data_IF_833428905479
#
_entry.id   IF_833428905479
#
_cell.length_a   1.000
_cell.length_b   1.000
_cell.length_c   1.000
_cell.angle_alpha   90.00
_cell.angle_beta   90.00
_cell.angle_gamma   90.00
#
_symmetry.space_group_name_H-M   'P 1'
#
loop_
_entity.id
_entity.type
_entity.pdbx_description
1 polymer ?
#
# COMPACT_ATOMS: atom_id res chain seq x y z
N UNK A 1 -10.84 13.18 2.04
CA UNK A 1 -10.69 12.07 2.75
C UNK A 1 -9.26 11.39 1.77
N UNK A 2 -8.47 11.48 3.37
CA UNK A 2 -7.36 10.47 2.88
C UNK A 2 -7.43 9.39 2.78
N UNK A 3 -6.43 8.37 2.09
CA UNK A 3 -6.26 6.85 2.13
C UNK A 3 -4.50 6.65 1.67
N UNK A 4 -3.96 5.65 2.55
CA UNK A 4 -2.79 5.39 2.56
C UNK A 4 -2.73 3.84 2.58
N UNK A 5 -1.81 3.21 1.34
CA UNK A 5 -1.90 2.01 1.21
C UNK A 5 -0.27 1.66 1.46
N UNK A 6 -0.38 0.60 2.25
CA UNK A 6 1.22 0.43 2.49
C UNK A 6 1.45 -1.09 2.58
N UNK A 7 2.30 -1.71 1.18
CA UNK A 7 2.97 -2.65 1.17
C UNK A 7 4.04 -3.39 1.38
N UNK A 8 4.28 -3.61 3.04
CA UNK A 8 5.66 -4.19 3.94
C UNK A 8 5.90 -5.57 3.18
N UNK A 9 7.18 -5.11 4.02
CA UNK A 9 8.17 -6.83 3.10
C UNK A 9 9.09 -6.87 4.32
N UNK A 10 9.41 -5.95 5.34
CA UNK A 10 10.36 -6.03 6.60
C UNK A 10 11.98 -6.49 6.28
N UNK A 11 11.68 -6.80 4.82
CA UNK A 11 13.12 -7.19 4.11
C UNK A 11 12.60 -7.37 2.34
N UNK A 12 13.41 -6.43 1.77
CA UNK A 12 13.13 -6.58 0.79
C UNK A 12 12.70 -4.87 -0.10
N UNK A 13 11.53 -4.73 -0.18
CA UNK A 13 10.75 -3.52 -0.91
C UNK A 13 9.54 -3.60 0.17
N UNK A 14 9.60 -1.77 0.13
CA UNK A 14 8.36 -1.59 0.85
C UNK A 14 7.69 -0.24 -0.21
N UNK A 15 6.61 -0.53 -0.70
CA UNK A 15 6.02 0.90 -1.01
C UNK A 15 5.04 1.13 -0.57
N UNK A 16 4.32 2.51 -0.79
CA UNK A 16 3.49 3.40 0.22
C UNK A 16 3.15 4.45 -0.84
N UNK A 17 2.04 4.28 -0.65
CA UNK A 17 1.44 5.40 -1.51
C UNK A 17 0.13 6.39 -0.54
N UNK A 18 -0.19 7.74 -1.31
CA UNK A 18 -1.04 8.08 -0.54
C UNK A 18 -1.98 8.92 -1.37
N UNK A 19 -3.32 8.89 -1.29
CA UNK A 19 -4.02 9.66 -2.24
C UNK A 19 -5.06 10.22 -1.40
N UNK A 20 -5.80 11.51 -2.18
CA UNK A 20 -6.78 12.72 -1.41
C UNK A 20 -7.55 12.93 -2.37
N UNK A 21 -8.61 12.47 -1.55
CA UNK A 21 -9.95 12.52 -2.60
C UNK A 21 -9.94 11.85 -3.74
N UNK A 22 -9.57 10.12 -3.65
CA UNK A 22 -9.30 9.35 -4.43
C UNK A 22 -8.15 10.07 -6.35
N UNK A 23 -7.25 10.54 -5.69
CA UNK A 23 -6.13 11.42 -6.72
C UNK A 23 -4.99 10.61 -5.82
N UNK A 24 -4.13 10.26 -6.58
CA UNK A 24 -2.67 9.90 -6.20
C UNK A 24 -1.96 11.20 -5.82
N UNK A 25 -1.53 11.47 -4.67
CA UNK A 25 -0.80 12.69 -4.17
C UNK A 25 0.77 12.28 -4.55
N UNK A 26 1.45 11.32 -3.67
CA UNK A 26 2.57 10.54 -3.63
C UNK A 26 2.88 9.27 -4.07
N UNK A 27 3.59 8.53 -4.30
CA UNK A 27 4.31 7.34 -4.50
C UNK A 27 5.53 6.96 -4.07
N UNK A 28 6.03 6.14 -3.26
CA UNK A 28 7.19 5.96 -2.74
C UNK A 28 7.64 4.37 -2.78
N UNK A 29 9.04 3.97 -3.00
CA UNK A 29 9.41 2.74 -2.25
C UNK A 29 10.75 2.41 -1.97
N UNK A 30 11.30 2.09 -1.09
CA UNK A 30 12.25 1.70 -0.57
C UNK A 30 13.13 0.08 -0.99
N UNK A 31 14.16 -0.09 -1.29
CA UNK A 31 14.42 -1.25 -1.31
C UNK A 31 15.89 -1.51 -0.15
N UNK A 32 15.88 -2.63 1.09
CA UNK A 32 16.55 -2.33 2.15
C UNK A 32 16.52 -4.09 2.83
N UNK A 33 17.55 -4.35 3.49
CA UNK A 33 17.30 -5.37 4.20
C UNK A 33 17.23 -5.17 5.71
N UNK A 34 17.33 -4.17 6.06
CA UNK A 34 16.92 -3.83 7.23
C UNK A 34 15.92 -3.11 7.57
N UNK A 35 15.29 -3.66 8.66
CA UNK A 35 13.58 -3.75 8.60
C UNK A 35 13.68 -2.10 9.71
N UNK A 36 14.52 -1.68 10.14
CA UNK A 36 14.48 -0.57 10.46
C UNK A 36 14.13 0.42 9.60
N UNK A 37 15.16 0.57 8.41
CA UNK A 37 15.26 1.44 7.37
C UNK A 37 13.51 1.48 6.88
N UNK A 38 13.19 0.26 6.62
CA UNK A 38 11.30 0.38 6.15
C UNK A 38 10.86 0.86 7.18
N UNK A 39 10.68 1.05 8.53
CA UNK A 39 10.14 1.58 9.08
C UNK A 39 10.14 2.95 9.17
N UNK A 40 12.09 3.62 8.83
CA UNK A 40 11.61 4.91 9.40
C UNK A 40 11.83 5.79 7.86
N UNK A 41 11.55 4.61 6.66
CA UNK A 41 10.86 5.07 5.55
C UNK A 41 9.28 5.30 5.70
N UNK A 42 8.72 4.50 6.65
CA UNK A 42 7.24 4.48 6.54
C UNK A 42 7.28 5.57 7.47
N UNK A 43 7.52 5.73 8.42
CA UNK A 43 7.25 7.04 9.94
C UNK A 43 7.42 8.32 9.23
N UNK A 44 8.83 8.48 8.40
CA UNK A 44 9.33 9.93 7.34
C UNK A 44 7.80 10.23 6.60
N UNK A 45 7.53 9.60 6.04
CA UNK A 45 6.83 9.82 4.92
C UNK A 45 5.63 9.95 5.36
N UNK A 46 4.75 9.28 6.27
CA UNK A 46 2.99 9.57 6.98
C UNK A 46 3.80 10.69 7.61
N UNK A 47 4.53 10.87 8.83
CA UNK A 47 4.94 12.29 9.33
C UNK A 47 4.95 13.77 8.86
N UNK A 48 5.93 13.78 7.85
CA UNK A 48 5.44 14.69 6.86
C UNK A 48 4.13 14.87 6.55
N UNK A 49 3.41 14.03 6.04
CA UNK A 49 1.73 14.70 5.65
C UNK A 49 0.86 14.56 7.05
N UNK A 50 1.43 13.79 8.22
CA UNK A 50 0.99 14.18 9.47
C UNK A 50 1.09 15.46 10.19
N UNK A 51 1.92 16.05 10.10
CA UNK A 51 2.28 17.65 10.60
C UNK A 51 2.93 18.52 9.77
N UNK A 52 2.05 18.64 8.67
CA UNK A 52 2.36 19.80 7.49
C UNK A 52 1.43 20.65 7.76
N UNK A 53 2.27 22.09 7.91
CA UNK A 53 1.33 23.41 8.25
C UNK A 53 0.69 24.11 6.92
N UNK A 54 -0.44 24.32 6.81
CA UNK A 54 -1.61 24.69 5.68
C UNK A 54 -0.54 25.84 4.79
N UNK A 55 0.18 26.81 5.04
CA UNK A 55 1.36 27.71 4.72
C UNK A 55 1.99 26.63 3.30
N UNK A 56 2.20 25.65 2.99
CA UNK A 56 2.88 24.68 2.16
C UNK A 56 2.01 24.15 1.24
N UNK A 57 0.34 23.87 1.52
CA UNK A 57 -0.65 23.37 1.03
C UNK A 57 0.13 21.42 0.96
N UNK A 58 0.40 21.08 2.11
CA UNK A 58 0.58 19.61 2.62
C UNK A 58 -0.70 19.33 3.76
N UNK A 59 -0.97 17.91 3.65
CA UNK A 59 -2.50 17.49 4.19
C UNK A 59 -1.90 17.81 5.54
N UNK A 60 -2.96 18.26 6.20
CA UNK A 60 -3.70 17.42 7.87
C UNK A 60 -3.96 16.51 7.73
N UNK A 61 -3.33 15.50 8.05
CA UNK A 61 -3.92 14.45 8.34
C UNK A 61 -4.93 14.19 9.64
N UNK A 62 -6.25 15.21 9.78
CA UNK A 62 -6.81 15.18 10.89
C UNK A 62 -7.39 14.08 11.26
N UNK A 63 -7.12 13.55 12.27
CA UNK A 63 -7.51 12.23 12.80
C UNK A 63 -8.42 11.34 12.80
N UNK A 64 -9.47 12.15 12.63
CA UNK A 64 -11.03 11.19 11.81
C UNK A 64 -11.24 11.14 10.52
N UNK A 65 -10.19 11.96 9.51
CA UNK A 65 -10.47 11.47 7.76
C UNK A 65 -9.05 10.37 7.28
N UNK A 66 -8.32 9.96 7.55
CA UNK A 66 -7.62 8.92 7.44
C UNK A 66 -7.90 7.90 7.43
N UNK A 67 -7.57 7.28 6.32
CA UNK A 67 -8.02 5.60 6.03
C UNK A 67 -6.79 4.80 5.85
N UNK A 68 -5.56 4.29 6.93
CA UNK A 68 -4.59 3.48 6.60
C UNK A 68 -4.52 1.84 6.37
N UNK A 69 -4.34 1.47 5.33
CA UNK A 69 -4.70 0.43 4.88
C UNK A 69 -2.88 -0.39 4.79
N UNK A 70 -2.79 -1.85 5.55
CA UNK A 70 -1.86 -2.20 5.69
C UNK A 70 -1.52 -3.64 5.18
N UNK A 71 -0.79 -4.29 4.44
CA UNK A 71 -0.84 -5.49 4.14
C UNK A 71 -0.80 -6.44 5.16
N UNK A 72 -0.94 -7.44 5.64
CA UNK A 72 -0.74 -8.42 6.64
C UNK A 72 0.04 -9.61 5.84
N UNK A 73 1.46 -9.39 5.73
CA UNK A 73 2.24 -10.49 5.00
C UNK A 73 2.58 -11.61 5.56
N UNK A 74 2.00 -11.90 6.69
CA UNK A 74 2.60 -12.61 8.12
C UNK A 74 2.25 -14.12 7.82
N UNK A 75 1.39 -14.29 7.14
CA UNK A 75 1.13 -15.90 6.49
C UNK A 75 1.27 -16.64 5.60
N UNK A 76 2.23 -16.01 4.86
CA UNK A 76 2.92 -15.90 3.47
C UNK A 76 4.52 -16.92 3.82
N UNK A 77 4.99 -16.27 5.32
CA UNK A 77 6.19 -16.92 5.78
C UNK A 77 6.22 -17.60 6.72
N UNK A 78 5.37 -18.98 6.04
CA UNK A 78 5.52 -20.63 6.86
C UNK A 78 6.61 -21.14 7.74
N UNK A 79 7.36 -20.26 7.37
CA UNK A 79 8.80 -21.11 7.86
C UNK A 79 9.77 -19.58 9.34
N UNK A 80 9.63 -20.41 10.40
CA UNK A 80 10.54 -19.29 11.44
C UNK A 80 11.91 -19.25 10.76
N UNK A 81 11.65 -18.13 9.98
CA UNK A 81 12.99 -17.17 9.25
C UNK A 81 13.36 -14.97 9.70
N UNK A 82 13.90 -15.29 9.69
CA UNK A 82 14.60 -13.62 9.78
C UNK A 82 13.88 -12.58 9.56
N UNK A 83 13.52 -13.03 8.15
CA UNK A 83 12.53 -12.08 7.29
C UNK A 83 10.73 -12.37 8.08
N UNK A 84 10.82 -13.33 8.28
CA UNK A 84 9.14 -13.29 9.23
C UNK A 84 9.56 -12.50 10.32
N UNK A 85 10.49 -12.42 10.86
CA UNK A 85 10.89 -11.64 12.57
C UNK A 85 10.89 -10.24 12.08
N UNK A 86 11.38 -9.89 11.26
CA UNK A 86 12.03 -8.55 10.73
C UNK A 86 10.76 -8.55 10.06
N UNK A 87 9.45 -9.13 9.65
CA UNK A 87 8.33 -8.34 9.16
C UNK A 87 7.52 -7.75 10.60
N UNK A 88 7.91 -8.62 11.05
CA UNK A 88 6.60 -8.86 12.37
C UNK A 88 7.07 -7.51 13.52
N UNK A 89 8.39 -7.54 13.50
CA UNK A 89 8.68 -6.07 13.76
C UNK A 89 8.49 -4.90 13.54
N UNK A 90 8.45 -4.98 12.15
CA UNK A 90 7.77 -3.35 11.79
C UNK A 90 6.35 -3.59 11.26
N UNK A 91 5.77 -4.44 11.71
CA UNK A 91 4.07 -4.58 11.28
C UNK A 91 3.85 -3.86 13.26
N UNK A 92 4.36 -4.80 14.23
CA UNK A 92 3.97 -4.39 15.46
C UNK A 92 4.38 -2.91 15.96
N UNK A 93 5.59 -2.36 15.39
CA UNK A 93 6.01 -0.91 15.57
C UNK A 93 5.16 0.09 14.81
N UNK A 94 4.36 -0.26 13.27
CA UNK A 94 3.86 0.79 12.74
C UNK A 94 2.47 0.79 13.59
N UNK A 95 1.68 0.00 13.94
CA UNK A 95 0.53 -0.35 14.76
C UNK A 95 1.10 0.86 16.05
N UNK A 96 2.04 0.30 16.87
CA UNK A 96 2.24 1.36 18.19
C UNK A 96 2.01 2.78 17.89
N UNK A 97 2.90 3.01 16.68
CA UNK A 97 2.80 4.18 15.99
C UNK A 97 1.65 5.36 15.78
N UNK A 98 0.84 4.04 14.38
CA UNK A 98 -0.58 4.99 14.05
C UNK A 98 -1.66 4.95 15.60
N UNK A 99 -1.42 4.05 16.33
CA UNK A 99 -2.24 4.19 17.44
C UNK A 99 -1.83 5.29 18.28
N UNK A 100 -0.48 5.70 18.44
CA UNK A 100 -0.25 7.05 19.05
C UNK A 100 -0.47 8.21 18.46
N UNK A 101 -0.75 8.16 17.03
CA UNK A 101 -1.15 9.46 16.23
C UNK A 101 -2.99 8.72 16.15
N UNK A 102 -3.32 8.77 16.79
CA UNK A 102 -5.05 8.06 16.61
C UNK A 102 -5.72 7.88 15.32
N UNK A 103 -4.78 6.83 14.38
CA UNK A 103 -4.94 6.55 13.17
C UNK A 103 -5.34 5.67 13.19
N UNK A 104 -6.93 5.15 13.07
CA UNK A 104 -6.94 3.79 12.42
C UNK A 104 -6.68 2.84 11.50
N UNK A 105 -5.70 1.49 11.43
CA UNK A 105 -5.14 0.84 10.89
C UNK A 105 -6.15 -0.60 10.57
N UNK A 106 -6.52 -0.49 8.86
CA UNK A 106 -7.10 -1.96 8.27
C UNK A 106 -5.86 -2.22 7.98
N UNK A 107 -5.75 -3.65 8.48
CA UNK A 107 -5.21 -4.96 8.24
C UNK A 107 -5.47 -5.28 7.18
N UNK A 108 -4.84 -5.40 5.98
CA UNK A 108 -5.82 -6.05 4.41
C UNK A 108 -4.75 -7.15 3.79
N UNK A 109 -5.51 -8.43 4.35
CA UNK A 109 -5.40 -9.47 3.89
C UNK A 109 -4.53 -9.87 2.44
N UNK A 110 -3.45 -10.41 2.35
CA UNK A 110 -3.02 -10.53 0.64
C UNK A 110 -3.40 -11.24 0.20
N UNK A 111 -4.81 -12.05 0.72
CA UNK A 111 -5.55 -12.77 -0.65
C UNK A 111 -6.72 -11.59 -1.36
N UNK A 112 -6.59 -10.71 -0.59
CA UNK A 112 -7.57 -9.83 -1.31
C UNK A 112 -6.67 -9.17 -2.54
N UNK A 113 -5.83 -8.54 -1.91
CA UNK A 113 -4.68 -8.40 -3.10
C UNK A 113 -4.49 -9.05 -4.27
N UNK A 114 -4.70 -10.33 -4.26
CA UNK A 114 -4.39 -11.82 -5.12
C UNK A 114 -5.46 -11.33 -5.57
N UNK A 115 -6.61 -11.75 -5.55
CA UNK A 115 -8.08 -11.66 -5.62
C UNK A 115 -8.06 -10.63 -7.05
N UNK A 116 -7.67 -9.19 -7.02
CA UNK A 116 -7.87 -8.21 -7.67
C UNK A 116 -7.00 -8.39 -8.56
N UNK A 117 -5.21 -8.85 -8.30
CA UNK A 117 -4.38 -8.90 -9.33
C UNK A 117 -4.98 -10.45 -10.61
N UNK A 118 -5.64 -11.35 -10.04
CA UNK A 118 -6.04 -12.51 -10.91
C UNK A 118 -7.36 -11.91 -11.98
N UNK A 119 -8.68 -11.15 -11.60
CA UNK A 119 -9.34 -11.02 -11.40
C UNK A 119 -8.85 -9.32 -13.05
N UNK A 120 -8.13 -8.50 -13.04
CA UNK A 120 -7.29 -7.59 -13.70
C UNK A 120 -6.62 -8.60 -14.94
N UNK A 121 -5.74 -9.43 -14.46
CA UNK A 121 -5.43 -10.40 -15.37
C UNK A 121 -5.98 -10.97 -16.48
N UNK A 122 -6.96 -11.74 -15.69
CA UNK A 122 -8.02 -12.41 -16.20
C UNK A 122 -8.76 -11.55 -17.56
N UNK A 123 -9.24 -9.82 -17.03
CA UNK A 123 -9.74 -9.20 -17.90
C UNK A 123 -9.04 -8.92 -19.16
N UNK A 124 -7.50 -8.63 -18.88
CA UNK A 124 -6.58 -8.12 -19.86
C UNK A 124 -6.18 -9.54 -21.09
N UNK A 125 -6.62 -10.68 -20.68
CA UNK A 125 -6.32 -11.62 -21.89
C UNK A 125 -7.34 -12.21 -22.08
N UNK A 126 -8.63 -12.16 -21.70
CA UNK A 126 -9.55 -12.45 -22.23
C UNK A 126 -10.86 -11.70 -22.79
N UNK A 127 -10.24 -10.38 -23.24
CA UNK A 127 -11.05 -9.02 -23.72
C UNK A 127 -12.87 -9.38 -23.19
N UNK A 128 -13.27 -9.06 -22.27
CA UNK A 128 -14.84 -8.46 -22.39
C UNK A 128 -15.83 -9.84 -21.74
N UNK A 129 -15.42 -10.71 -21.69
CA UNK A 129 -16.20 -12.02 -20.87
C UNK A 129 -16.50 -11.77 -19.63
N UNK A 130 -14.99 -11.37 -19.11
CA UNK A 130 -14.80 -11.60 -17.41
C UNK A 130 -15.48 -10.04 -17.32
N UNK A 131 -16.19 -10.22 -15.95
CA UNK A 131 -16.97 -8.82 -15.23
C UNK A 131 -15.83 -8.57 -14.08
N UNK A 132 -15.97 -7.06 -14.04
CA UNK A 132 -15.18 -6.39 -12.98
C UNK A 132 -16.27 -6.94 -11.80
N UNK A 133 -15.38 -7.75 -10.66
CA UNK A 133 -15.47 -7.74 -9.31
C UNK A 133 -15.17 -7.11 -8.18
N UNK A 134 -14.22 -6.54 -8.64
CA UNK A 134 -13.45 -5.46 -7.38
C UNK A 134 -13.89 -4.34 -8.00
N UNK A 135 -14.03 -2.79 -6.90
CA UNK A 135 -13.62 -1.36 -7.74
C UNK A 135 -12.19 -1.53 -7.73
N UNK A 136 -11.51 -0.74 -8.53
CA UNK A 136 -10.03 -0.50 -8.80
C UNK A 136 -9.94 1.31 -9.25
N UNK A 137 -8.61 1.73 -8.87
CA UNK A 137 -8.05 2.79 -9.55
C UNK A 137 -8.44 2.58 -11.11
N UNK A 138 -8.66 4.06 -11.90
CA UNK A 138 -8.70 3.59 -12.98
C UNK A 138 -7.93 3.68 -13.75
N UNK A 139 -7.03 4.15 -13.05
CA UNK A 139 -5.36 4.81 -14.20
C UNK A 139 -4.61 3.33 -13.36
N UNK A 140 -5.03 2.33 -12.34
CA UNK A 140 -3.67 1.29 -12.17
C UNK A 140 -4.65 0.22 -13.36
N UNK A 141 -3.61 -0.12 -14.50
CA UNK A 141 -4.27 -0.75 -15.73
C UNK A 141 -2.98 -2.15 -15.71
N UNK A 142 -3.60 -3.08 -16.44
CA UNK A 142 -2.39 -4.13 -16.53
C UNK A 142 -2.63 -4.36 -18.35
N UNK A 143 -1.75 -4.66 -18.60
CA UNK A 143 -1.46 -5.70 -19.90
C UNK A 143 -0.94 -6.42 -20.13
N UNK A 144 -1.23 -7.45 -20.57
CA UNK A 144 -0.64 -9.07 -20.76
C UNK A 144 0.49 -8.60 -21.39
N UNK A 145 1.69 -9.49 -20.79
CA UNK A 145 2.99 -9.68 -21.30
C UNK A 145 3.71 -8.26 -21.09
N UNK A 146 3.02 -7.27 -20.97
CA UNK A 146 4.01 -5.61 -20.88
C UNK A 146 3.68 -5.59 -19.38
N UNK A 147 3.03 -5.68 -18.33
CA UNK A 147 3.18 -5.82 -16.77
C UNK A 147 2.05 -4.52 -16.29
N UNK A 148 2.59 -4.20 -15.57
CA UNK A 148 1.45 -3.03 -14.57
C UNK A 148 1.75 -1.66 -15.09
N UNK A 149 0.83 -0.83 -15.00
CA UNK A 149 1.16 0.49 -15.37
C UNK A 149 0.28 1.18 -14.58
N UNK A 150 0.46 2.57 -14.04
CA UNK A 150 -0.28 3.91 -13.74
C UNK A 150 -0.66 4.69 -14.06
N UNK A 151 -1.27 5.68 -14.98
CA UNK A 151 -1.35 6.72 -15.65
C UNK A 151 -0.75 6.25 -17.30
N UNK A 152 -0.47 5.22 -17.44
CA UNK A 152 0.19 5.05 -18.96
C UNK A 152 1.87 4.48 -18.16
N UNK A 153 2.49 4.58 -17.01
CA UNK A 153 3.78 5.17 -16.79
C UNK A 153 3.90 3.47 -16.33
N UNK A 154 4.92 2.31 -16.21
CA UNK A 154 5.26 1.33 -15.96
C UNK A 154 5.32 1.31 -14.46
N UNK A 155 5.31 0.46 -13.54
CA UNK A 155 4.99 0.19 -12.62
C UNK A 155 5.88 -1.07 -11.89
N UNK A 156 6.13 -1.07 -10.63
CA UNK A 156 6.69 -2.32 -10.07
C UNK A 156 5.43 -2.82 -9.07
N UNK A 157 5.66 -4.31 -8.75
CA UNK A 157 4.29 -5.29 -8.27
C UNK A 157 3.97 -4.53 -7.08
N UNK A 158 5.16 -3.67 -6.49
CA UNK A 158 5.32 -3.35 -4.86
C UNK A 158 3.80 -1.91 -4.50
N UNK A 159 4.60 -0.85 -6.03
CA UNK A 159 3.73 -0.21 -5.81
C UNK A 159 2.03 -0.52 -6.39
N UNK A 160 1.70 -1.07 -7.24
CA UNK A 160 0.51 -1.59 -7.58
C UNK A 160 -0.04 -2.08 -6.10
N UNK A 161 0.56 -3.18 -5.56
CA UNK A 161 0.13 -3.78 -4.34
C UNK A 161 -0.56 -2.78 -3.65
N UNK A 162 0.61 -1.39 -3.07
CA UNK A 162 0.04 -0.55 -2.27
C UNK A 162 -0.96 0.60 -2.63
N UNK A 163 -1.20 0.33 -4.06
CA UNK A 163 -2.15 1.31 -4.68
C UNK A 163 -3.79 0.42 -4.43
N UNK A 164 -3.65 -1.08 -4.39
CA UNK A 164 -4.40 -2.00 -4.38
C UNK A 164 -4.99 -1.82 -3.21
N UNK A 165 -4.04 -2.16 -2.08
CA UNK A 165 -4.39 -1.82 -0.56
C UNK A 165 -4.56 -0.55 -0.50
N UNK A 166 -4.54 1.07 -0.48
CA UNK A 166 -5.30 2.07 -0.68
C UNK A 166 -6.36 2.35 -0.62
N UNK A 167 -6.93 1.35 -1.66
CA UNK A 167 -8.29 1.33 -2.53
C UNK A 167 -9.29 0.21 -1.97
N UNK A 168 -9.16 -0.76 -0.70
CA UNK A 168 -9.12 -1.89 0.03
C UNK A 168 -10.49 -1.03 0.80
N UNK A 169 -11.92 -1.09 0.42
CA UNK A 169 -12.95 -0.69 1.17
C UNK A 169 -13.32 -2.20 1.95
N UNK A 170 -13.94 -2.21 3.07
CA UNK A 170 -14.06 -3.03 3.87
C UNK A 170 -15.86 -2.93 3.73
#
# INVERSE_FOLDING_TARGET
MIKIGIDPSGTGTTAIVIYQDNILLDKKEIINKDWKKHYEFIYDLVDKYYYADDENHYLILESCTAIVNIENCLYTNANGSKDRDDLLRLLGVAEWYFTEWEIYINWVSPRHTKSVLKNMENLSKYNDSCLWEFDKDTNLTYEYGKGWKYNNEKISNHLRDAIIIANYER
#
